data_IF_479297625663
#
_entry.id   IF_479297625663
#
_cell.length_a   1.000
_cell.length_b   1.000
_cell.length_c   1.000
_cell.angle_alpha   90.00
_cell.angle_beta   90.00
_cell.angle_gamma   90.00
#
_symmetry.space_group_name_H-M   'P 1'
#
loop_
_entity.id
_entity.type
_entity.pdbx_description
1 polymer ?
#
# COMPACT_ATOMS: atom_id res chain seq x y z
N UNK A 1 -6.35 16.77 13.43
CA UNK A 1 -5.79 15.97 12.76
C UNK A 1 -6.29 15.24 12.21
N UNK A 2 -6.94 14.85 11.26
CA UNK A 2 -7.75 13.89 10.76
C UNK A 2 -6.59 12.51 10.76
N UNK A 3 -7.89 11.53 11.96
CA UNK A 3 -6.90 10.48 12.53
C UNK A 3 -7.66 9.07 10.82
N UNK A 4 -6.45 9.47 9.83
CA UNK A 4 -6.32 8.59 9.23
C UNK A 4 -6.02 6.78 9.88
N UNK A 5 -7.28 6.55 9.80
CA UNK A 5 -7.33 4.94 10.13
C UNK A 5 -6.27 4.06 9.12
N UNK A 6 -5.37 3.15 9.28
CA UNK A 6 -5.04 2.37 8.30
C UNK A 6 -4.84 0.92 9.06
N UNK A 7 -6.25 0.12 9.40
CA UNK A 7 -6.57 -0.94 10.36
C UNK A 7 -5.56 -2.30 9.40
N UNK A 8 -6.09 -2.22 8.59
CA UNK A 8 -5.25 -3.56 7.83
C UNK A 8 -4.00 -3.37 7.41
N UNK A 9 -3.41 -2.50 7.24
CA UNK A 9 -1.82 -1.85 7.20
C UNK A 9 -1.00 -1.83 7.89
N UNK A 10 -1.98 -0.98 9.54
CA UNK A 10 -1.25 -1.65 10.61
C UNK A 10 -1.23 -2.93 11.19
N UNK A 11 -2.26 -3.82 11.01
CA UNK A 11 -2.22 -5.13 11.52
C UNK A 11 -0.77 -6.25 10.50
N UNK A 12 -0.63 -5.65 9.43
CA UNK A 12 0.43 -6.96 8.33
C UNK A 12 1.82 -6.00 8.21
N UNK A 13 2.17 -4.59 9.20
CA UNK A 13 3.19 -3.96 8.71
C UNK A 13 4.48 -5.03 8.74
N UNK A 14 4.56 -5.17 10.50
CA UNK A 14 5.35 -6.51 10.24
C UNK A 14 5.57 -8.07 9.88
N UNK A 15 4.39 -8.07 8.72
CA UNK A 15 4.91 -8.93 7.79
C UNK A 15 5.24 -8.36 6.54
N UNK A 16 4.75 -7.08 6.04
CA UNK A 16 5.27 -6.60 4.83
C UNK A 16 6.57 -6.29 5.22
N UNK A 17 7.15 -5.65 5.85
CA UNK A 17 8.82 -5.72 6.08
C UNK A 17 9.43 -6.95 5.99
N UNK A 18 8.76 -8.09 6.11
CA UNK A 18 10.02 -9.42 5.77
C UNK A 18 10.17 -9.70 4.43
N UNK A 19 8.78 -9.05 3.91
CA UNK A 19 9.27 -9.20 1.87
C UNK A 19 9.67 -8.82 1.58
N UNK A 20 10.41 -8.97 0.27
CA UNK A 20 11.41 -8.59 -0.67
C UNK A 20 10.70 -7.07 -1.09
N UNK A 21 11.74 -6.62 -2.02
CA UNK A 21 11.51 -5.10 -2.56
C UNK A 21 10.29 -5.66 -3.87
N UNK A 22 10.79 -6.78 -4.13
CA UNK A 22 10.30 -7.01 -5.82
C UNK A 22 8.89 -7.23 -5.91
N UNK A 23 8.32 -7.69 -4.54
CA UNK A 23 6.67 -7.95 -3.79
C UNK A 23 6.39 -6.91 -2.95
N UNK A 24 6.85 -6.41 -2.60
CA UNK A 24 6.53 -4.77 -2.28
C UNK A 24 5.83 -4.07 -3.20
N UNK A 25 7.24 -3.91 -4.51
CA UNK A 25 6.82 -2.92 -5.71
C UNK A 25 5.83 -3.58 -6.62
N UNK A 26 5.79 -4.85 -6.37
CA UNK A 26 5.24 -5.62 -7.50
C UNK A 26 3.00 -5.25 -6.97
N UNK A 27 2.52 -5.97 -7.90
CA UNK A 27 1.38 -5.70 -7.96
C UNK A 27 0.64 -5.60 -6.92
N UNK A 28 0.87 -6.51 -6.19
CA UNK A 28 0.16 -8.07 -4.92
C UNK A 28 0.55 -6.95 -3.80
N UNK A 29 1.97 -6.49 -3.55
CA UNK A 29 2.60 -5.67 -2.31
C UNK A 29 1.38 -4.50 -2.44
N UNK A 30 1.65 -3.93 -3.70
CA UNK A 30 1.20 -2.21 -4.08
C UNK A 30 -0.59 -2.45 -3.75
N UNK A 31 -1.20 -3.15 -3.73
CA UNK A 31 -2.90 -3.36 -3.51
C UNK A 31 -2.56 -3.65 -1.81
N UNK A 32 -1.67 -4.26 -0.81
CA UNK A 32 -2.03 -4.42 0.20
C UNK A 32 -1.08 -3.02 1.10
N UNK A 33 -0.39 -2.05 0.57
CA UNK A 33 0.26 -1.18 0.70
C UNK A 33 -1.10 0.41 0.49
N UNK A 34 -2.06 0.00 -0.66
CA UNK A 34 -2.49 1.20 -0.99
C UNK A 34 -4.20 0.84 -1.13
N UNK A 35 -4.50 -0.36 -0.86
CA UNK A 35 -6.52 -0.53 -1.78
C UNK A 35 -6.74 -1.51 -0.08
N UNK A 36 -6.21 -2.53 0.80
CA UNK A 36 -6.81 -3.28 1.64
C UNK A 36 -7.52 -2.19 2.69
N UNK A 37 -7.03 -0.63 3.25
CA UNK A 37 -7.56 -0.20 4.03
C UNK A 37 -8.53 0.98 2.61
N UNK A 38 -8.99 0.72 1.89
CA UNK A 38 -9.48 1.87 0.72
C UNK A 38 -11.37 1.43 0.52
N UNK A 39 -11.85 2.11 1.00
CA UNK A 39 -13.76 1.60 1.15
C UNK A 39 -13.95 1.21 -0.10
N UNK A 40 -13.94 0.97 -1.37
CA UNK A 40 -14.29 0.86 -2.47
C UNK A 40 -13.01 -0.53 -3.24
N UNK A 41 -12.33 -1.31 -2.19
CA UNK A 41 -11.60 -2.60 -2.76
C UNK A 41 -12.64 -3.45 -2.36
N UNK A 42 -12.27 -4.57 -3.19
CA UNK A 42 -12.99 -5.79 -3.28
C UNK A 42 -12.08 -6.63 -4.13
N UNK A 43 -11.91 -7.92 -3.05
CA UNK A 43 -11.04 -8.70 -3.38
C UNK A 43 -11.17 -9.50 -4.34
N UNK A 44 -12.51 -9.47 -5.04
CA UNK A 44 -12.82 -9.87 -6.65
C UNK A 44 -11.96 -9.24 -7.65
N UNK A 45 -12.44 -7.81 -7.62
CA UNK A 45 -12.07 -6.95 -8.11
C UNK A 45 -10.26 -6.88 -8.04
N UNK A 46 -9.73 -7.60 -7.63
CA UNK A 46 -8.06 -7.18 -7.34
C UNK A 46 -7.30 -6.67 -8.44
N UNK A 47 -7.82 -6.86 -10.01
CA UNK A 47 -7.36 -6.61 -11.08
C UNK A 47 -7.51 -4.69 -11.39
N UNK A 48 -8.63 -4.57 -11.19
CA UNK A 48 -9.17 -3.13 -11.67
C UNK A 48 -8.37 -2.42 -10.71
N UNK A 49 -7.76 -1.47 -11.63
CA UNK A 49 -6.62 -1.14 -11.22
C UNK A 49 -7.14 0.65 -11.16
N UNK A 50 -7.64 1.43 -9.79
CA UNK A 50 -8.51 2.81 -10.20
C UNK A 50 -7.34 4.00 -10.26
N UNK A 51 -7.54 4.19 -10.69
CA UNK A 51 -6.67 5.90 -10.44
C UNK A 51 -5.61 6.57 -9.89
N UNK A 52 -5.88 6.46 -8.48
CA UNK A 52 -5.26 6.50 -6.86
C UNK A 52 -3.64 5.55 -7.08
N UNK A 53 -4.72 3.98 -7.28
CA UNK A 53 -3.67 2.99 -7.41
C UNK A 53 -2.56 2.99 -8.01
N UNK A 54 -2.70 3.78 -9.75
CA UNK A 54 -1.83 3.65 -10.63
C UNK A 54 -1.19 4.75 -10.29
N UNK A 55 -1.66 5.91 -9.95
CA UNK A 55 -0.28 7.03 -9.39
C UNK A 55 0.37 6.95 -8.20
N UNK A 56 -0.32 5.95 -7.37
CA UNK A 56 1.32 5.76 -6.37
C UNK A 56 2.06 4.60 -6.60
N UNK A 57 1.19 3.58 -7.38
CA UNK A 57 2.04 2.60 -7.94
C UNK A 57 3.21 3.30 -8.59
N UNK A 58 3.22 3.69 -9.82
CA UNK A 58 4.17 5.16 -10.12
C UNK A 58 5.05 6.13 -9.62
N UNK A 59 4.72 6.52 -8.82
CA UNK A 59 5.75 7.17 -7.63
C UNK A 59 6.65 6.08 -6.91
N UNK A 60 6.23 5.15 -6.86
CA UNK A 60 6.80 4.05 -6.08
C UNK A 60 7.83 3.84 -7.47
N UNK A 61 7.40 3.22 -8.44
CA UNK A 61 8.29 2.74 -9.33
C UNK A 61 9.38 3.84 -9.81
N UNK A 62 8.83 5.57 -9.71
CA UNK A 62 9.99 6.44 -10.20
C UNK A 62 10.50 6.74 -8.47
N UNK A 63 10.54 5.89 -7.82
CA UNK A 63 11.24 6.45 -5.95
C UNK A 63 10.70 7.53 -5.34
N UNK A 64 9.89 7.83 -6.19
CA UNK A 64 9.48 9.34 -5.32
C UNK A 64 9.16 8.88 -3.50
N UNK A 65 8.36 8.00 -3.39
CA UNK A 65 8.12 7.41 -2.05
C UNK A 65 8.53 5.47 -2.59
N UNK A 66 8.83 5.26 -1.41
CA UNK A 66 9.03 3.97 -0.60
C UNK A 66 8.43 3.24 0.09
N UNK A 67 8.25 2.02 0.28
CA UNK A 67 7.46 1.41 1.09
C UNK A 67 7.66 1.56 2.62
N UNK A 68 9.06 2.01 3.19
CA UNK A 68 9.49 2.56 4.27
C UNK A 68 8.69 3.78 4.41
N UNK A 69 8.48 4.55 3.62
CA UNK A 69 8.21 5.82 3.81
C UNK A 69 6.60 5.53 4.37
N UNK A 70 5.61 4.79 3.58
CA UNK A 70 4.57 4.12 4.05
C UNK A 70 4.80 3.75 5.72
N UNK A 71 5.55 2.69 5.80
CA UNK A 71 5.60 2.17 7.10
C UNK A 71 5.60 3.30 8.02
N UNK A 72 6.32 4.47 8.06
CA UNK A 72 6.61 5.30 9.01
C UNK A 72 5.80 5.91 9.19
N UNK A 73 4.84 6.67 7.99
CA UNK A 73 3.56 7.30 8.36
C UNK A 73 2.55 6.80 9.12
N UNK A 74 2.05 5.15 9.27
CA UNK A 74 1.42 4.31 9.40
C UNK A 74 1.46 4.24 10.87
N UNK A 75 3.06 4.07 11.40
CA UNK A 75 3.48 3.85 12.93
C UNK A 75 3.39 4.55 13.82
N UNK A 76 3.35 5.84 13.16
CA UNK A 76 3.41 7.14 13.87
C UNK A 76 1.44 7.43 14.44
#
# INVERSE_FOLDING_TARGET
MANYCFPNLKANIENLKKKDKDYLTGHEGCVELFCKDCDFFREDERDLECGAFKLLKKLMDNKIITPEDIFNVVSD
#
